data_IF_012242014319
#
_entry.id   IF_012242014319
#
_cell.length_a   1.000
_cell.length_b   1.000
_cell.length_c   1.000
_cell.angle_alpha   90.00
_cell.angle_beta   90.00
_cell.angle_gamma   90.00
#
_symmetry.space_group_name_H-M   'P 1'
#
loop_
_entity.id
_entity.type
_entity.pdbx_description
1 polymer ?
#
# COMPACT_ATOMS: atom_id res chain seq x y z
N UNK A 1 24.46 2.06 -7.17
CA UNK A 1 24.01 2.01 -8.25
C UNK A 1 23.45 3.22 -9.17
N UNK A 2 22.90 3.87 -8.91
CA UNK A 2 22.37 5.40 -9.42
C UNK A 2 23.96 6.04 -9.90
N UNK A 3 24.31 6.37 -8.44
CA UNK A 3 25.89 7.36 -8.76
C UNK A 3 26.64 7.14 -9.49
N UNK A 4 26.76 5.30 -9.88
CA UNK A 4 27.53 4.64 -10.42
C UNK A 4 26.75 4.22 -12.35
N UNK A 5 26.10 4.85 -12.39
CA UNK A 5 25.20 5.10 -14.00
C UNK A 5 25.39 6.79 -14.06
N UNK A 6 26.00 7.58 -13.18
CA UNK A 6 26.31 8.70 -13.27
C UNK A 6 27.79 9.01 -14.04
N UNK A 7 27.81 8.75 -15.31
CA UNK A 7 29.25 8.91 -16.26
C UNK A 7 29.74 7.53 -16.20
N UNK A 8 28.89 6.43 -15.58
CA UNK A 8 30.00 5.38 -16.25
C UNK A 8 29.00 4.27 -16.79
N UNK A 9 28.76 3.48 -17.84
CA UNK A 9 27.65 2.85 -18.74
C UNK A 9 27.87 1.11 -18.70
N UNK A 10 27.02 0.33 -18.03
CA UNK A 10 27.45 -0.94 -17.74
C UNK A 10 27.51 -1.48 -18.91
N UNK A 11 28.86 -2.83 -19.29
CA UNK A 11 28.65 -3.73 -20.18
C UNK A 11 27.29 -4.20 -20.58
N UNK A 12 27.22 -4.75 -21.91
CA UNK A 12 25.71 -4.84 -22.44
C UNK A 12 25.59 -6.35 -21.67
N UNK A 13 23.74 -6.43 -21.68
CA UNK A 13 23.49 -7.49 -20.80
C UNK A 13 23.40 -7.29 -19.32
N UNK A 14 24.54 -6.65 -18.68
CA UNK A 14 24.16 -6.59 -17.05
C UNK A 14 22.62 -5.38 -16.66
N UNK A 15 22.40 -4.78 -17.70
CA UNK A 15 21.03 -4.00 -17.17
C UNK A 15 21.77 -3.00 -15.95
N UNK A 16 21.02 -1.81 -15.61
CA UNK A 16 21.10 -0.82 -15.05
C UNK A 16 20.63 -0.99 -13.71
N UNK A 17 20.07 -2.26 -12.94
CA UNK A 17 20.25 -2.17 -12.08
C UNK A 17 21.17 -3.92 -11.30
N UNK A 18 21.95 -3.16 -10.58
CA UNK A 18 23.11 -4.03 -9.46
C UNK A 18 23.59 -3.50 -8.58
N UNK A 19 24.48 -3.99 -7.77
CA UNK A 19 25.12 -3.80 -6.35
C UNK A 19 26.46 -3.46 -6.58
N UNK A 20 27.17 -2.60 -6.01
CA UNK A 20 28.68 -2.42 -6.12
C UNK A 20 29.57 -3.30 -6.77
N UNK A 21 29.63 -4.37 -5.76
CA UNK A 21 30.31 -5.82 -6.10
C UNK A 21 30.40 -6.59 -7.04
N UNK A 22 28.78 -6.15 -7.98
CA UNK A 22 28.64 -6.63 -9.37
C UNK A 22 28.99 -5.58 -10.47
N UNK A 23 29.44 -4.07 -9.88
CA UNK A 23 29.62 -3.48 -10.59
C UNK A 23 31.31 -3.29 -10.90
N UNK A 24 31.98 -3.69 -10.23
CA UNK A 24 33.42 -4.13 -9.47
C UNK A 24 33.97 -4.98 -10.74
N UNK A 25 33.32 -5.82 -10.74
CA UNK A 25 34.12 -6.83 -11.39
C UNK A 25 34.14 -6.61 -12.84
N UNK A 26 33.24 -5.43 -13.47
CA UNK A 26 33.43 -5.13 -15.03
C UNK A 26 33.54 -3.55 -15.18
N UNK A 27 33.76 -3.22 -14.05
CA UNK A 27 33.98 -1.64 -13.91
C UNK A 27 35.43 -1.25 -15.06
N UNK A 28 35.11 -0.46 -15.34
CA UNK A 28 36.76 0.24 -16.56
C UNK A 28 36.57 1.68 -16.71
N UNK A 29 37.34 2.09 -16.77
CA UNK A 29 37.92 3.96 -17.10
C UNK A 29 37.10 3.72 -18.47
N UNK A 30 37.32 3.35 -19.46
CA UNK A 30 36.97 3.49 -21.01
C UNK A 30 35.16 3.84 -20.95
N UNK A 31 34.86 2.96 -20.34
CA UNK A 31 33.13 3.58 -20.34
C UNK A 31 32.57 4.18 -19.32
N UNK A 32 33.90 5.39 -18.92
CA UNK A 32 32.89 6.79 -18.69
C UNK A 32 32.90 7.58 -19.31
N UNK A 33 31.92 8.39 -19.62
CA UNK A 33 31.51 9.34 -20.07
C UNK A 33 32.30 10.73 -20.05
N UNK A 34 33.03 11.50 -20.71
CA UNK A 34 34.04 12.79 -20.68
C UNK A 34 32.77 13.66 -20.62
N UNK A 35 31.47 13.47 -21.03
CA UNK A 35 30.84 14.69 -20.64
C UNK A 35 30.21 14.59 -19.26
N UNK A 36 29.64 15.81 -18.83
CA UNK A 36 29.13 15.69 -17.46
C UNK A 36 27.54 14.81 -17.52
N UNK A 37 27.66 14.23 -16.83
CA UNK A 37 25.92 13.42 -16.34
C UNK A 37 24.96 14.15 -15.91
N UNK A 38 24.06 14.45 -16.66
CA UNK A 38 22.63 14.82 -16.11
C UNK A 38 21.85 14.21 -15.04
N UNK A 39 21.74 14.69 -13.23
CA UNK A 39 21.00 14.31 -12.93
C UNK A 39 19.96 14.27 -13.48
N UNK A 40 18.96 12.84 -13.34
CA UNK A 40 17.49 12.26 -13.72
C UNK A 40 16.79 11.77 -12.47
N UNK A 41 16.04 12.39 -12.01
CA UNK A 41 15.22 11.81 -10.73
C UNK A 41 14.44 11.03 -11.19
N UNK A 42 13.70 10.96 -12.20
CA UNK A 42 12.75 9.88 -12.63
C UNK A 42 13.28 8.45 -12.73
N UNK A 43 14.49 8.28 -13.00
CA UNK A 43 16.40 7.44 -12.98
C UNK A 43 15.74 6.87 -11.70
N UNK A 44 16.85 8.04 -10.84
CA UNK A 44 16.57 7.38 -9.76
C UNK A 44 15.41 6.97 -8.21
N UNK A 45 14.60 7.42 -8.97
CA UNK A 45 12.96 7.30 -8.24
C UNK A 45 12.57 5.76 -8.69
N UNK A 46 13.42 5.47 -10.44
CA UNK A 46 12.90 4.32 -10.23
C UNK A 46 13.59 2.99 -9.92
N UNK A 47 15.03 3.25 -9.87
CA UNK A 47 16.22 2.41 -9.80
C UNK A 47 15.60 1.97 -7.47
N UNK A 48 15.55 3.31 -6.88
CA UNK A 48 14.59 3.04 -5.75
C UNK A 48 13.75 2.16 -5.76
N UNK A 49 12.63 2.28 -6.27
CA UNK A 49 11.08 1.57 -6.00
C UNK A 49 12.09 -0.08 -6.71
N UNK A 50 12.85 -0.28 -7.85
CA UNK A 50 12.81 -1.77 -7.49
C UNK A 50 14.27 -2.45 -6.29
N UNK A 51 14.79 -1.56 -5.72
CA UNK A 51 15.31 -1.61 -4.21
C UNK A 51 14.12 -1.85 -3.22
N UNK A 52 12.98 -0.93 -3.35
CA UNK A 52 12.18 -0.98 -2.12
C UNK A 52 11.19 -2.20 -2.22
N UNK A 53 10.94 -3.13 -3.74
CA UNK A 53 10.46 -3.83 -3.70
C UNK A 53 10.96 -5.38 -3.84
N UNK A 54 12.33 -5.14 -3.78
CA UNK A 54 13.10 -6.06 -3.68
C UNK A 54 13.10 -6.27 -1.89
N UNK A 55 12.90 -5.72 -1.61
CA UNK A 55 13.05 -5.41 0.37
C UNK A 55 12.29 -7.14 0.80
N UNK A 56 12.38 -7.80 1.51
CA UNK A 56 11.58 -8.04 2.27
C UNK A 56 10.74 -8.29 3.18
N UNK A 57 9.26 -8.16 3.73
CA UNK A 57 8.53 -7.56 4.70
C UNK A 57 8.91 -7.42 5.83
N UNK A 58 10.48 -7.69 6.62
CA UNK A 58 10.73 -7.91 7.67
C UNK A 58 11.72 -6.64 7.93
N UNK A 59 12.48 -6.50 6.58
CA UNK A 59 13.53 -5.93 6.55
C UNK A 59 13.04 -4.57 6.29
N UNK A 60 11.77 -4.16 5.29
CA UNK A 60 11.33 -3.26 5.01
C UNK A 60 10.56 -2.81 6.08
N UNK A 61 10.01 -3.67 7.45
CA UNK A 61 9.65 -3.35 8.68
C UNK A 61 10.33 -2.49 9.39
N UNK A 62 11.75 -3.18 9.30
CA UNK A 62 12.81 -2.46 10.32
C UNK A 62 12.95 -0.96 9.73
N UNK A 63 12.94 -0.79 8.05
CA UNK A 63 13.00 0.71 7.67
C UNK A 63 11.73 1.81 7.79
N UNK A 64 10.73 1.02 8.18
CA UNK A 64 9.21 2.02 8.15
C UNK A 64 8.94 2.45 9.31
N UNK A 65 9.15 1.39 10.21
CA UNK A 65 8.97 1.41 12.19
C UNK A 65 9.17 2.87 12.91
N UNK A 66 10.55 2.88 12.56
CA UNK A 66 11.22 3.98 12.92
C UNK A 66 10.41 5.53 12.20
N UNK A 67 10.34 5.35 11.08
CA UNK A 67 9.48 6.75 10.44
C UNK A 67 7.84 6.84 10.85
N UNK A 68 7.47 5.71 11.00
CA UNK A 68 5.65 5.52 11.93
C UNK A 68 6.18 6.20 13.12
N UNK A 69 6.78 5.77 13.65
CA UNK A 69 7.28 6.15 14.72
C UNK A 69 6.97 8.09 14.94
N UNK A 70 7.83 8.17 14.29
CA UNK A 70 8.31 9.53 14.27
C UNK A 70 6.95 10.27 13.85
N UNK A 71 6.71 10.28 12.87
CA UNK A 71 4.83 10.42 12.17
C UNK A 71 3.82 10.27 13.04
N UNK A 72 4.16 9.78 14.33
CA UNK A 72 3.16 9.68 15.58
C UNK A 72 2.31 8.85 15.78
N UNK A 73 2.59 7.69 14.52
CA UNK A 73 2.15 6.58 14.50
C UNK A 73 1.82 5.52 15.47
N UNK A 74 1.35 5.21 16.26
CA UNK A 74 1.23 3.78 17.50
C UNK A 74 1.68 2.54 16.66
N UNK A 75 2.84 1.86 16.81
CA UNK A 75 3.29 0.89 16.56
C UNK A 75 2.96 0.05 17.62
N UNK A 76 3.36 0.22 18.69
CA UNK A 76 3.47 -0.83 20.00
C UNK A 76 2.38 -1.37 19.99
N UNK A 77 1.53 -0.99 20.06
CA UNK A 77 -0.05 -1.84 19.97
C UNK A 77 -0.79 -2.60 18.98
N UNK A 78 0.57 -3.19 18.04
CA UNK A 78 0.66 -3.85 16.78
C UNK A 78 1.52 -5.19 17.06
N UNK A 79 0.84 -6.39 16.24
CA UNK A 79 1.81 -7.29 16.60
C UNK A 79 3.11 -7.28 15.60
N UNK A 80 4.17 -7.99 15.89
CA UNK A 80 5.06 -7.67 14.19
C UNK A 80 4.83 -8.47 12.99
N UNK A 81 3.94 -9.20 12.79
CA UNK A 81 3.06 -10.19 11.82
C UNK A 81 2.37 -8.64 11.46
N UNK A 82 1.25 -8.15 12.30
CA UNK A 82 0.85 -7.12 11.57
C UNK A 82 1.28 -6.19 10.60
N UNK A 83 2.49 -5.59 11.33
CA UNK A 83 3.29 -4.59 10.75
C UNK A 83 4.17 -5.13 9.82
N UNK A 84 4.48 -6.07 9.31
CA UNK A 84 5.40 -7.24 8.32
C UNK A 84 4.12 -7.17 7.41
N UNK A 85 3.02 -7.58 7.28
CA UNK A 85 2.10 -7.91 6.43
C UNK A 85 1.74 -6.66 6.05
N UNK A 86 1.27 -5.20 6.62
CA UNK A 86 1.16 -3.90 6.55
C UNK A 86 2.59 -3.36 5.18
N UNK A 87 3.56 -4.14 5.52
CA UNK A 87 4.69 -3.93 5.01
C UNK A 87 4.91 -4.64 3.56
N UNK A 88 4.20 -5.69 3.52
CA UNK A 88 3.91 -6.70 1.98
C UNK A 88 3.16 -5.57 1.40
N UNK A 89 2.14 -5.71 1.83
CA UNK A 89 0.96 -5.03 1.40
C UNK A 89 1.41 -3.85 0.70
N UNK A 90 2.41 -2.91 1.34
CA UNK A 90 2.42 -1.58 0.67
C UNK A 90 3.60 -1.81 -0.24
N UNK A 91 4.79 -2.40 -0.12
CA UNK A 91 6.16 -2.75 -0.54
C UNK A 91 6.07 -3.06 -1.79
N UNK A 92 5.34 -3.58 -2.86
CA UNK A 92 5.10 -2.96 -4.25
C UNK A 92 4.50 -1.65 -5.42
N UNK A 93 4.54 -1.05 -4.44
CA UNK A 93 4.17 0.32 -4.88
C UNK A 93 5.01 1.23 -4.30
N UNK A 94 6.48 0.96 -3.36
CA UNK A 94 6.92 2.00 -3.03
C UNK A 94 7.84 2.71 -4.23
N UNK A 95 7.70 3.73 -4.35
CA UNK A 95 9.16 4.84 -4.87
C UNK A 95 10.40 5.37 -3.92
N UNK A 96 9.20 5.82 -2.51
CA UNK A 96 10.30 6.42 -1.87
C UNK A 96 10.14 5.18 -0.19
N UNK A 97 10.27 5.63 1.03
CA UNK A 97 10.18 5.24 2.35
C UNK A 97 9.46 5.95 2.62
N UNK A 98 9.16 7.78 2.52
CA UNK A 98 7.80 8.35 2.96
C UNK A 98 6.70 8.09 1.93
N UNK A 99 6.34 7.65 1.19
CA UNK A 99 5.65 7.33 0.47
C UNK A 99 4.77 5.99 1.09
N UNK A 100 5.53 5.07 2.18
CA UNK A 100 5.27 3.92 2.63
C UNK A 100 4.75 4.63 4.18
N UNK A 101 5.25 5.42 4.87
CA UNK A 101 4.63 6.49 5.77
C UNK A 101 2.96 7.16 5.16
N UNK A 102 2.90 7.82 4.35
CA UNK A 102 1.80 8.14 3.63
C UNK A 102 0.78 7.28 3.21
N UNK A 103 0.85 6.15 3.03
CA UNK A 103 0.24 5.02 2.25
C UNK A 103 -0.23 4.23 3.85
N UNK A 104 0.68 3.99 4.38
CA UNK A 104 0.56 3.25 5.97
C UNK A 104 -0.56 3.98 6.79
N UNK A 105 -0.50 5.28 6.91
CA UNK A 105 -1.33 6.54 7.51
C UNK A 105 -2.89 6.14 7.54
N UNK A 106 -3.69 5.46 6.78
CA UNK A 106 -5.17 5.07 7.37
C UNK A 106 -5.01 3.65 8.31
N UNK A 107 -4.03 2.90 7.98
CA UNK A 107 -3.81 1.71 9.18
C UNK A 107 -3.89 2.28 10.49
N UNK A 108 -3.02 3.08 11.00
CA UNK A 108 -2.67 4.04 12.03
C UNK A 108 -3.99 5.13 12.37
N UNK A 109 -4.64 5.78 11.83
CA UNK A 109 -5.21 6.71 11.74
C UNK A 109 -6.77 6.64 11.49
N UNK A 110 -7.84 6.58 11.44
CA UNK A 110 -9.40 6.93 10.73
C UNK A 110 -9.11 8.42 10.09
N UNK A 111 -9.45 8.05 8.59
CA UNK A 111 -9.20 9.28 7.73
C UNK A 111 -10.34 9.29 7.68
N UNK A 112 -10.99 10.92 7.14
CA UNK A 112 -12.31 11.39 6.81
C UNK A 112 -12.38 11.11 5.40
N UNK A 113 -13.87 10.77 4.80
CA UNK A 113 -13.99 11.02 3.83
C UNK A 113 -13.75 12.11 2.78
N UNK A 114 -12.77 11.78 1.95
CA UNK A 114 -13.08 12.99 0.62
C UNK A 114 -14.09 13.03 -0.42
N UNK A 115 -13.97 14.04 -0.93
CA UNK A 115 -15.73 14.14 -1.99
C UNK A 115 -15.18 12.64 -3.12
N UNK A 116 -14.32 11.97 -3.47
CA UNK A 116 -14.76 11.11 -4.05
C UNK A 116 -15.21 10.22 -3.46
N UNK A 117 -14.92 9.77 -2.47
CA UNK A 117 -15.30 8.63 -1.25
C UNK A 117 -17.20 8.88 -0.84
N UNK A 118 -17.13 10.33 -0.69
CA UNK A 118 -18.54 10.75 -0.29
C UNK A 118 -19.51 10.44 -1.68
N UNK A 119 -18.79 10.76 -2.28
CA UNK A 119 -19.78 10.83 -4.16
C UNK A 119 -20.49 8.91 -4.54
N UNK A 120 -19.24 8.33 -4.00
CA UNK A 120 -19.67 6.72 -4.16
C UNK A 120 -19.97 6.42 -2.83
N UNK A 121 -20.32 7.40 -1.98
CA UNK A 121 -21.49 6.54 -0.90
C UNK A 121 -22.59 7.51 -1.15
N UNK A 122 -23.35 8.07 -2.08
CA UNK A 122 -24.16 8.85 -2.93
C UNK A 122 -24.64 8.02 -3.75
N UNK A 123 -24.18 6.99 -4.37
CA UNK A 123 -24.32 6.05 -5.35
C UNK A 123 -25.78 5.05 -4.93
N UNK A 124 -27.04 5.02 -5.30
CA UNK A 124 -27.68 4.14 -5.50
C UNK A 124 -27.61 2.68 -4.54
N UNK A 125 -27.83 2.40 -3.46
CA UNK A 125 -27.21 0.59 -3.38
C UNK A 125 -26.42 0.76 -2.39
N UNK A 126 -25.48 1.93 -2.40
CA UNK A 126 -23.86 1.88 -2.00
C UNK A 126 -23.78 1.52 -0.13
N UNK A 127 -25.04 2.34 0.28
CA UNK A 127 -25.09 2.37 1.66
C UNK A 127 -25.83 1.09 2.61
N UNK A 128 -26.88 0.77 1.27
CA UNK A 128 -27.46 -0.55 1.79
C UNK A 128 -26.43 -1.90 1.49
N UNK A 129 -25.74 -1.64 0.95
CA UNK A 129 -24.55 -2.83 0.47
C UNK A 129 -23.79 -2.46 1.64
N UNK A 130 -23.02 -1.43 2.32
CA UNK A 130 -22.19 -1.40 3.35
C UNK A 130 -23.26 -2.01 4.33
N UNK A 131 -24.33 -1.86 4.65
CA UNK A 131 -25.68 -2.11 5.73
C UNK A 131 -25.87 -3.43 5.65
N UNK A 132 -25.43 -4.35 4.88
CA UNK A 132 -25.54 -5.11 4.70
C UNK A 132 -24.58 -6.08 5.17
N UNK A 133 -23.58 -5.25 4.45
CA UNK A 133 -22.11 -5.98 4.86
C UNK A 133 -21.72 -5.77 6.38
N UNK A 134 -21.98 -4.63 7.09
CA UNK A 134 -21.88 -4.29 8.22
C UNK A 134 -22.54 -5.48 9.33
N UNK A 135 -24.07 -5.86 9.02
CA UNK A 135 -24.78 -6.68 9.82
C UNK A 135 -24.47 -8.11 9.78
N UNK A 136 -23.83 -8.64 8.42
CA UNK A 136 -23.14 -9.87 8.22
C UNK A 136 -21.60 -9.62 8.90
N UNK A 137 -21.16 -8.98 9.77
CA UNK A 137 -19.64 -9.26 10.01
C UNK A 137 -19.95 -9.78 11.46
N UNK A 138 -18.96 -10.93 11.77
CA UNK A 138 -18.80 -11.26 12.98
C UNK A 138 -17.67 -11.12 14.09
N UNK A 139 -17.56 -11.14 15.33
CA UNK A 139 -16.61 -10.84 15.71
C UNK A 139 -15.15 -11.39 16.45
N UNK A 140 -15.13 -12.79 15.12
CA UNK A 140 -14.10 -13.79 14.83
C UNK A 140 -13.29 -13.09 13.83
N UNK A 141 -11.55 -13.10 13.82
CA UNK A 141 -11.05 -12.97 12.75
C UNK A 141 -11.44 -13.05 11.26
N UNK A 142 -11.45 -12.08 10.65
CA UNK A 142 -11.78 -12.56 9.02
C UNK A 142 -10.81 -13.26 8.56
N UNK A 143 -10.90 -14.10 7.81
CA UNK A 143 -10.11 -14.74 6.54
C UNK A 143 -10.77 -13.94 5.06
N UNK A 144 -9.72 -14.04 4.01
CA UNK A 144 -9.90 -14.00 2.86
C UNK A 144 -10.58 -14.01 1.97
N UNK A 145 -10.74 -15.82 2.18
CA UNK A 145 -12.04 -16.27 1.58
C UNK A 145 -13.67 -15.90 2.32
N UNK A 146 -13.70 -15.49 3.69
CA UNK A 146 -15.01 -15.46 4.08
C UNK A 146 -15.11 -13.87 3.59
N UNK A 147 -14.18 -13.21 3.50
CA UNK A 147 -14.19 -11.74 3.24
C UNK A 147 -14.86 -11.48 1.89
N UNK A 148 -14.37 -12.64 1.20
CA UNK A 148 -15.29 -12.49 -0.86
C UNK A 148 -16.32 -12.73 -0.50
N UNK A 149 -16.95 -14.00 0.10
CA UNK A 149 -18.44 -14.58 0.48
C UNK A 149 -19.19 -12.94 1.11
N UNK A 150 -18.84 -12.94 1.89
CA UNK A 150 -19.31 -11.56 2.83
C UNK A 150 -19.49 -10.46 1.72
N UNK A 151 -18.81 -10.20 0.81
CA UNK A 151 -19.15 -9.10 -0.25
C UNK A 151 -19.98 -9.34 -1.16
N UNK A 152 -20.20 -10.55 -1.38
CA UNK A 152 -21.10 -10.87 -2.37
C UNK A 152 -22.32 -11.23 -2.26
N UNK A 153 -22.44 -11.92 -0.86
CA UNK A 153 -23.84 -11.59 0.13
C UNK A 153 -24.38 -10.37 -0.12
N UNK A 154 -23.64 -9.26 0.38
CA UNK A 154 -24.03 -8.44 0.43
C UNK A 154 -24.30 -7.47 -1.10
N UNK A 155 -23.51 -7.96 -2.00
CA UNK A 155 -24.14 -7.24 -3.07
C UNK A 155 -25.66 -8.00 -3.78
N UNK A 156 -25.70 -8.91 -3.21
CA UNK A 156 -27.00 -10.00 -3.71
C UNK A 156 -28.45 -8.79 -2.22
N UNK A 157 -27.94 -8.98 -1.33
CA UNK A 157 -29.27 -8.60 -0.97
C UNK A 157 -29.46 -7.04 -1.15
N UNK A 158 -28.48 -6.28 -1.41
CA UNK A 158 -28.53 -4.61 -2.08
C UNK A 158 -29.02 -4.57 -3.42
N UNK A 159 -28.80 -5.72 -4.21
CA UNK A 159 -28.70 -5.91 -5.55
C UNK A 159 -28.21 -4.88 -6.40
N UNK A 160 -27.04 -4.96 -5.91
CA UNK A 160 -25.62 -4.36 -6.55
C UNK A 160 -24.56 -4.81 -7.22
N UNK A 161 -23.81 -4.35 -8.17
CA UNK A 161 -22.96 -4.78 -8.96
C UNK A 161 -21.65 -4.67 -7.62
N UNK A 162 -20.70 -5.91 -7.70
CA UNK A 162 -19.75 -5.81 -6.73
C UNK A 162 -18.46 -4.44 -7.14
N UNK A 163 -18.18 -3.91 -8.03
CA UNK A 163 -17.91 -2.60 -7.87
C UNK A 163 -18.18 -1.54 -7.12
N UNK A 164 -19.49 -1.41 -7.46
CA UNK A 164 -20.58 -0.45 -6.33
C UNK A 164 -20.19 -0.66 -4.82
N UNK A 165 -19.79 -1.85 -4.16
CA UNK A 165 -19.52 -2.27 -2.93
C UNK A 165 -18.15 -2.40 -2.84
N UNK A 166 -17.09 -2.58 -3.56
CA UNK A 166 -15.83 -2.41 -3.45
C UNK A 166 -15.48 -1.16 -3.09
N UNK A 167 -16.02 -0.35 -4.53
CA UNK A 167 -15.49 1.09 -4.09
C UNK A 167 -15.86 1.70 -2.66
N UNK A 168 -17.44 1.35 -2.62
CA UNK A 168 -18.11 2.21 -1.10
C UNK A 168 -16.84 1.82 0.14
N UNK A 169 -17.12 0.47 0.10
CA UNK A 169 -16.31 -0.11 1.61
C UNK A 169 -14.86 0.79 1.49
N UNK A 170 -14.32 0.45 0.12
CA UNK A 170 -12.81 1.35 0.01
C UNK A 170 -12.81 2.82 0.56
N UNK A 171 -13.78 3.02 0.19
CA UNK A 171 -14.20 5.08 0.53
C UNK A 171 -14.43 4.78 1.66
N UNK A 172 -15.51 3.82 2.83
CA UNK A 172 -15.90 4.11 4.02
C UNK A 172 -14.06 3.85 5.13
N UNK A 173 -13.39 2.14 4.36
CA UNK A 173 -12.70 2.36 5.51
C UNK A 173 -11.25 3.09 5.44
N UNK A 174 -10.76 3.50 3.62
CA UNK A 174 -9.59 4.26 3.41
C UNK A 174 -9.82 5.92 2.97
N UNK A 175 -11.12 6.47 3.50
CA UNK A 175 -11.95 7.63 2.99
C UNK A 175 -11.29 8.38 2.21
N UNK A 176 -11.01 7.45 1.12
CA UNK A 176 -10.66 7.68 -0.84
C UNK A 176 -10.57 6.19 -1.43
N UNK A 177 -10.95 6.94 -2.59
CA UNK A 177 -11.30 5.72 -3.97
C UNK A 177 -9.91 5.28 -4.32
N UNK A 178 -8.65 5.42 -4.06
CA UNK A 178 -7.76 5.21 -4.62
C UNK A 178 -6.57 4.30 -2.87
N UNK A 179 -5.78 3.41 -3.04
CA UNK A 179 -4.84 2.79 -1.93
C UNK A 179 -4.65 2.07 -2.38
N UNK A 180 -3.68 0.82 -1.54
CA UNK A 180 -3.60 -0.27 -1.82
C UNK A 180 -4.64 -1.50 -2.11
N UNK A 181 -4.28 -2.87 -2.56
CA UNK A 181 -5.13 -3.82 -2.46
C UNK A 181 -6.39 -3.23 -1.30
N UNK A 182 -7.84 -3.90 -2.11
CA UNK A 182 -8.38 -3.48 -0.58
C UNK A 182 -8.89 -4.52 0.07
N UNK A 183 -8.58 -5.85 -0.40
CA UNK A 183 -9.30 -6.98 0.51
C UNK A 183 -7.99 -7.09 1.77
N UNK A 184 -6.84 -7.20 1.04
CA UNK A 184 -5.66 -6.93 1.94
C UNK A 184 -5.97 -6.30 3.15
N UNK A 185 -6.38 -4.85 2.62
CA UNK A 185 -6.49 -3.62 3.58
C UNK A 185 -7.42 -3.73 4.36
N UNK A 186 -8.51 -4.33 3.82
CA UNK A 186 -9.69 -4.64 5.02
C UNK A 186 -9.30 -6.29 6.09
N UNK A 187 -8.59 -6.61 6.05
CA UNK A 187 -8.29 -7.96 6.22
C UNK A 187 -7.50 -6.93 7.79
N UNK A 188 -6.17 -6.22 7.55
CA UNK A 188 -5.50 -5.90 8.43
C UNK A 188 -6.17 -4.58 8.97
N UNK A 189 -7.05 -4.11 8.62
CA UNK A 189 -8.18 -3.10 9.48
C UNK A 189 -9.50 -4.16 9.86
N UNK A 190 -9.90 -4.91 10.12
CA UNK A 190 -10.47 -6.13 10.64
C UNK A 190 -9.35 -6.65 11.33
N UNK A 191 -8.73 -6.93 11.24
CA UNK A 191 -7.72 -7.75 12.30
C UNK A 191 -7.42 -6.76 13.47
N UNK A 192 -7.11 -5.70 13.20
CA UNK A 192 -7.11 -4.05 14.20
C UNK A 192 -8.18 -3.66 14.71
N UNK A 193 -9.54 -4.11 14.90
CA UNK A 193 -10.60 -3.79 15.14
C UNK A 193 -11.16 -2.68 14.53
N UNK A 194 -10.88 -2.19 13.73
CA UNK A 194 -11.33 -0.49 13.33
C UNK A 194 -12.25 -0.67 11.69
N UNK A 195 -12.30 -2.23 11.16
CA UNK A 195 -13.28 -1.94 10.06
C UNK A 195 -14.67 -1.48 10.07
N UNK A 196 -15.33 -2.22 10.99
CA UNK A 196 -16.73 -1.97 11.99
C UNK A 196 -17.15 -0.33 12.01
N UNK A 197 -16.34 0.34 13.01
CA UNK A 197 -16.42 1.26 13.51
C UNK A 197 -16.11 2.38 11.80
N UNK A 198 -15.42 2.02 11.13
CA UNK A 198 -15.02 2.98 10.07
C UNK A 198 -16.53 2.61 9.18
N UNK A 199 -16.82 1.79 8.91
CA UNK A 199 -18.00 1.35 7.94
C UNK A 199 -19.22 1.78 8.57
N UNK A 200 -19.58 1.80 9.45
CA UNK A 200 -20.89 2.49 10.72
C UNK A 200 -20.42 3.67 10.53
N UNK A 201 -19.33 4.70 10.91
CA UNK A 201 -19.15 5.96 10.42
C UNK A 201 -19.39 6.98 8.71
N UNK A 202 -19.22 6.01 8.52
CA UNK A 202 -19.31 6.39 6.42
C UNK A 202 -20.72 6.37 6.48
N UNK A 203 -21.53 5.49 7.13
CA UNK A 203 -23.20 5.31 6.87
C UNK A 203 -23.98 6.13 7.26
N UNK A 204 -23.67 7.72 8.27
CA UNK A 204 -24.03 8.25 9.09
C UNK A 204 -24.26 7.93 10.26
#
# INVERSE_FOLDING_TARGET
NYMTLLGWSPPEGMGERFSLAEAAKVFDFQRVNKAGARFDWDKLNWLNGQVLHELGAAELNRKLTPLWQEAGFETSGRSQAWLEQLCELLGPSLTLLADGVEQARPFFETPSLKEDAQQQLQQPGAKEALKALLSSLSDEPLQAEQAKALLSDACKAADVKKGVLMKSLRGALMGQLQGPDLMESWLLLNAAGQDRGRISSALG
#
